data_IF_151476425593
#
_entry.id   IF_151476425593
#
_cell.length_a   1.000
_cell.length_b   1.000
_cell.length_c   1.000
_cell.angle_alpha   90.00
_cell.angle_beta   90.00
_cell.angle_gamma   90.00
#
_symmetry.space_group_name_H-M   'P 1'
#
loop_
_entity.id
_entity.type
_entity.pdbx_description
1 polymer ?
#
# COMPACT_ATOMS: atom_id res chain seq x y z
N UNK A 1 23.54 34.36 -25.56
CA UNK A 1 23.88 33.17 -26.05
C UNK A 1 23.97 31.46 -24.46
N UNK A 2 24.71 32.58 -23.92
CA UNK A 2 25.51 32.47 -22.48
C UNK A 2 24.73 31.09 -21.29
N UNK A 3 22.76 31.77 -21.71
CA UNK A 3 21.57 31.76 -20.17
C UNK A 3 21.60 29.72 -20.53
N UNK A 4 21.87 29.15 -21.67
CA UNK A 4 21.34 27.95 -22.79
C UNK A 4 22.50 26.98 -21.48
N UNK A 5 23.52 27.54 -21.37
CA UNK A 5 24.82 26.07 -21.10
C UNK A 5 24.32 25.86 -19.95
N UNK A 6 24.58 26.69 -18.74
CA UNK A 6 24.01 26.28 -17.24
C UNK A 6 22.54 25.43 -17.31
N UNK A 7 21.70 25.44 -17.94
CA UNK A 7 20.14 25.09 -17.80
C UNK A 7 20.59 23.31 -17.78
N UNK A 8 21.82 22.84 -18.72
CA UNK A 8 21.79 21.40 -18.90
C UNK A 8 22.71 20.75 -18.19
N UNK A 9 23.65 21.55 -17.26
CA UNK A 9 24.58 20.91 -16.23
C UNK A 9 23.72 21.05 -14.89
N UNK A 10 22.84 21.69 -14.92
CA UNK A 10 21.88 21.60 -13.37
C UNK A 10 20.54 20.57 -13.84
N UNK A 11 20.45 19.94 -14.94
CA UNK A 11 18.93 18.97 -15.17
C UNK A 11 19.73 17.67 -14.38
N UNK A 12 20.76 17.05 -14.80
CA UNK A 12 20.97 15.60 -15.18
C UNK A 12 20.59 15.47 -13.59
N UNK A 13 21.79 16.51 -12.21
CA UNK A 13 21.83 16.09 -10.89
C UNK A 13 19.93 16.40 -10.34
N UNK A 14 19.76 17.06 -10.86
CA UNK A 14 17.90 17.68 -10.52
C UNK A 14 17.15 15.87 -11.19
N UNK A 15 16.98 15.98 -12.11
CA UNK A 15 16.60 14.50 -12.59
C UNK A 15 17.36 13.14 -11.53
N UNK A 16 18.71 13.21 -11.03
CA UNK A 16 18.64 11.96 -10.37
C UNK A 16 18.19 12.38 -9.00
N UNK A 17 18.41 13.14 -8.06
CA UNK A 17 17.74 14.06 -7.00
C UNK A 17 16.28 13.61 -7.12
N UNK A 18 15.29 13.82 -7.83
CA UNK A 18 14.24 14.31 -7.88
C UNK A 18 13.93 12.01 -8.40
N UNK A 19 14.41 11.43 -8.85
CA UNK A 19 14.00 10.08 -9.09
C UNK A 19 14.58 9.58 -7.49
N UNK A 20 15.12 9.73 -6.82
CA UNK A 20 15.49 8.84 -5.12
C UNK A 20 14.81 9.75 -4.48
N UNK A 21 13.94 11.31 -5.00
CA UNK A 21 13.01 11.26 -3.74
C UNK A 21 12.24 10.58 -4.14
N UNK A 22 11.71 10.42 -5.50
CA UNK A 22 10.26 9.57 -5.95
C UNK A 22 10.10 8.52 -5.58
N UNK A 23 11.26 7.37 -5.63
CA UNK A 23 11.86 5.78 -5.12
C UNK A 23 11.72 6.07 -3.35
N UNK A 24 11.73 7.06 -2.73
CA UNK A 24 12.01 6.93 -0.85
C UNK A 24 11.10 7.68 -0.64
N UNK A 25 9.60 7.92 -1.56
CA UNK A 25 8.22 8.95 -0.59
C UNK A 25 7.95 8.46 0.57
N UNK A 26 7.91 7.13 0.86
CA UNK A 26 7.25 6.42 1.85
C UNK A 26 8.50 6.45 2.88
N UNK A 27 9.82 6.04 3.01
CA UNK A 27 10.47 6.35 3.60
C UNK A 27 11.12 7.62 4.49
N UNK A 28 10.41 8.52 3.20
CA UNK A 28 10.94 9.88 3.68
C UNK A 28 9.44 10.35 5.01
N UNK A 29 8.58 9.98 4.02
CA UNK A 29 7.37 10.42 4.86
C UNK A 29 7.13 9.40 6.65
N UNK A 30 7.53 8.53 6.07
CA UNK A 30 7.97 7.68 7.89
C UNK A 30 8.88 8.29 8.51
N UNK A 31 9.97 8.62 8.04
CA UNK A 31 11.00 9.52 8.49
C UNK A 31 10.37 10.74 9.34
N UNK A 32 10.10 11.85 8.41
CA UNK A 32 9.06 13.06 8.47
C UNK A 32 8.42 12.57 9.97
N UNK A 33 6.98 11.35 9.39
CA UNK A 33 6.40 11.09 10.49
C UNK A 33 6.57 11.22 12.16
N UNK A 34 7.94 10.22 12.09
CA UNK A 34 8.53 9.54 13.84
C UNK A 34 8.83 10.73 14.00
N UNK A 35 9.48 11.54 13.51
CA UNK A 35 10.20 12.16 13.92
C UNK A 35 10.11 13.71 14.18
N UNK A 36 8.67 14.09 13.64
CA UNK A 36 7.96 15.58 13.87
C UNK A 36 6.21 15.81 14.11
N UNK A 37 5.68 14.61 13.56
CA UNK A 37 4.30 14.51 13.76
C UNK A 37 3.82 13.56 14.20
N UNK A 38 4.21 12.81 14.58
CA UNK A 38 3.67 11.50 15.44
C UNK A 38 3.51 11.86 16.93
N UNK A 39 4.29 12.96 17.82
CA UNK A 39 3.46 13.77 19.09
C UNK A 39 2.57 14.75 19.23
N UNK A 40 2.00 15.14 17.18
CA UNK A 40 0.97 16.06 17.25
C UNK A 40 0.18 15.09 16.99
N UNK A 41 -0.02 14.18 16.83
CA UNK A 41 -1.34 12.89 16.65
C UNK A 41 -1.38 13.01 14.79
N UNK A 42 -0.65 13.46 14.31
CA UNK A 42 -0.55 13.73 12.67
C UNK A 42 -1.00 12.01 11.47
N UNK A 43 -1.94 12.09 11.12
CA UNK A 43 -1.77 10.56 10.57
C UNK A 43 -0.35 10.23 9.32
N UNK A 44 0.26 9.45 9.57
CA UNK A 44 1.83 9.15 8.50
C UNK A 44 1.27 9.36 7.14
N UNK A 45 -0.31 8.63 7.06
CA UNK A 45 -1.10 8.95 5.50
C UNK A 45 -0.70 10.66 5.10
N UNK A 46 -1.06 11.81 5.67
CA UNK A 46 -1.87 12.95 5.32
C UNK A 46 0.28 13.73 5.33
N UNK A 47 0.80 13.20 5.94
CA UNK A 47 2.43 13.02 5.97
C UNK A 47 3.41 12.79 4.41
N UNK A 48 2.63 11.62 4.03
CA UNK A 48 2.55 10.39 2.95
C UNK A 48 2.32 11.39 1.50
N UNK A 49 0.92 12.21 2.09
CA UNK A 49 0.35 12.84 0.88
C UNK A 49 1.21 13.98 0.68
N UNK A 50 1.68 14.66 2.04
CA UNK A 50 2.30 16.06 1.42
C UNK A 50 3.70 15.63 0.52
N UNK A 51 4.56 14.56 1.06
CA UNK A 51 5.51 14.38 0.66
C UNK A 51 5.53 13.99 -0.90
N UNK A 52 4.39 13.23 -1.46
CA UNK A 52 4.34 12.78 -2.63
C UNK A 52 3.71 13.90 -3.63
N UNK A 53 2.87 14.84 -3.16
CA UNK A 53 2.29 16.70 -3.18
C UNK A 53 3.91 17.44 -3.97
N UNK A 54 4.71 17.58 -3.12
CA UNK A 54 6.09 17.86 -2.92
C UNK A 54 6.72 17.88 -4.23
N UNK A 55 7.27 16.34 -4.08
CA UNK A 55 7.72 15.31 -5.12
C UNK A 55 7.10 15.17 -6.75
N UNK A 56 5.53 15.40 -6.36
CA UNK A 56 4.99 15.54 -7.71
C UNK A 56 5.36 17.01 -8.34
N UNK A 57 4.87 18.19 -7.43
CA UNK A 57 5.30 19.55 -7.74
C UNK A 57 6.76 19.68 -8.61
N UNK A 58 7.65 19.15 -7.84
CA UNK A 58 9.14 19.37 -8.14
C UNK A 58 9.01 18.46 -9.45
N UNK A 59 8.48 17.52 -9.55
CA UNK A 59 8.38 16.53 -10.86
C UNK A 59 7.92 17.78 -12.03
N UNK A 60 6.59 18.45 -11.83
CA UNK A 60 6.20 19.13 -12.71
C UNK A 60 6.87 20.52 -13.12
N UNK A 61 7.65 20.72 -12.19
CA UNK A 61 8.93 22.09 -12.54
C UNK A 61 9.89 21.48 -13.51
N UNK A 62 10.48 20.24 -13.39
CA UNK A 62 11.51 20.05 -13.67
C UNK A 62 11.67 19.18 -15.22
N UNK A 63 10.37 18.27 -15.01
CA UNK A 63 9.97 18.01 -16.45
C UNK A 63 9.04 18.22 -16.93
N UNK A 64 8.42 19.27 -16.41
CA UNK A 64 7.07 19.84 -17.23
C UNK A 64 6.25 19.65 -17.12
N UNK A 65 5.15 19.86 -17.30
CA UNK A 65 3.43 19.49 -16.47
C UNK A 65 3.06 18.80 -18.32
N UNK A 66 3.32 18.59 -19.18
CA UNK A 66 3.59 17.49 -20.01
C UNK A 66 3.51 16.18 -19.63
N UNK A 67 4.03 15.66 -18.46
CA UNK A 67 4.19 14.62 -18.52
C UNK A 67 2.70 14.15 -17.64
N UNK A 68 1.47 14.89 -17.37
CA UNK A 68 0.62 14.62 -16.89
C UNK A 68 -0.45 14.16 -17.93
N UNK A 69 0.16 14.78 -19.00
CA UNK A 69 -0.51 14.76 -20.50
C UNK A 69 0.30 15.30 -21.89
N UNK A 70 0.85 14.55 -22.59
CA UNK A 70 1.23 14.98 -24.06
C UNK A 70 0.43 15.06 -24.64
N UNK A 71 -0.45 14.35 -24.86
CA UNK A 71 -1.61 14.01 -25.79
C UNK A 71 -1.86 15.50 -26.40
N UNK A 72 -1.84 15.58 -27.75
CA UNK A 72 -2.16 16.04 -28.88
C UNK A 72 -3.91 15.75 -29.08
N UNK A 73 -4.87 15.86 -28.48
CA UNK A 73 -6.35 15.99 -29.10
C UNK A 73 -6.90 14.75 -28.01
N UNK A 74 -6.71 13.27 -28.58
CA UNK A 74 -7.25 12.60 -27.78
C UNK A 74 -7.16 11.67 -26.48
N UNK A 75 -5.37 11.87 -26.48
CA UNK A 75 -5.45 10.91 -25.03
C UNK A 75 -5.59 11.38 -24.02
N UNK A 76 -6.28 12.74 -23.61
CA UNK A 76 -6.85 13.00 -22.47
C UNK A 76 -8.53 12.86 -22.25
N UNK A 77 -8.65 12.49 -23.59
CA UNK A 77 -10.60 11.92 -23.83
C UNK A 77 -10.54 10.58 -23.34
N UNK A 78 -9.58 9.92 -24.45
CA UNK A 78 -9.99 8.21 -23.74
C UNK A 78 -9.16 7.88 -22.78
N UNK A 79 -7.84 8.47 -22.18
CA UNK A 79 -7.25 7.37 -20.70
C UNK A 79 -7.93 7.32 -19.61
N UNK A 80 -9.20 8.31 -19.41
CA UNK A 80 -9.90 8.18 -18.45
C UNK A 80 -10.68 7.20 -18.63
N UNK A 81 -11.49 7.19 -19.59
CA UNK A 81 -12.68 5.74 -20.41
C UNK A 81 -11.85 4.55 -20.06
N UNK A 82 -10.49 4.49 -20.67
CA UNK A 82 -9.51 3.11 -20.23
C UNK A 82 -9.73 2.75 -19.38
N UNK A 83 -8.88 3.84 -18.35
CA UNK A 83 -8.81 3.96 -16.74
C UNK A 83 -10.10 3.49 -16.30
N UNK A 84 -11.14 3.55 -16.37
CA UNK A 84 -12.53 2.71 -16.12
C UNK A 84 -12.81 1.66 -16.83
N UNK A 85 -12.56 1.28 -17.45
CA UNK A 85 -12.97 0.31 -18.11
C UNK A 85 -11.79 -0.97 -17.52
N UNK A 86 -10.74 -0.71 -17.23
CA UNK A 86 -9.65 -1.34 -16.92
C UNK A 86 -9.58 -1.66 -15.23
N UNK A 87 -10.30 -0.71 -14.42
CA UNK A 87 -10.16 -0.73 -13.00
C UNK A 87 -10.56 -1.83 -12.05
N UNK A 88 -12.11 -2.38 -13.15
CA UNK A 88 -12.98 -3.83 -12.76
C UNK A 88 -11.59 -4.91 -12.65
N UNK A 89 -10.73 -5.00 -13.67
CA UNK A 89 -9.80 -6.33 -14.36
C UNK A 89 -9.21 -6.60 -13.42
N UNK A 90 -8.64 -4.87 -12.81
CA UNK A 90 -7.13 -4.87 -11.48
C UNK A 90 -7.96 -5.07 -10.08
N UNK A 91 -8.86 -4.88 -9.74
CA UNK A 91 -9.78 -4.71 -8.61
C UNK A 91 -9.81 -6.50 -8.60
N UNK A 92 -10.71 -7.18 -9.85
CA UNK A 92 -10.19 -8.83 -9.28
C UNK A 92 -8.89 -9.29 -9.24
N UNK A 93 -8.07 -9.06 -10.02
CA UNK A 93 -6.39 -9.36 -9.77
C UNK A 93 -5.94 -9.34 -8.88
N UNK A 94 -6.06 -8.34 -7.80
CA UNK A 94 -5.95 -7.72 -6.45
C UNK A 94 -6.36 -8.91 -5.82
N UNK A 95 -7.67 -8.94 -5.66
CA UNK A 95 -8.39 -9.77 -5.01
C UNK A 95 -8.13 -11.60 -4.93
N UNK A 96 -7.99 -11.49 -6.08
CA UNK A 96 -7.11 -13.31 -6.77
C UNK A 96 -6.01 -13.48 -6.08
N UNK A 97 -4.78 -12.33 -6.04
CA UNK A 97 -3.61 -12.82 -5.64
C UNK A 97 -3.77 -12.65 -4.32
N UNK A 98 -4.16 -11.51 -3.52
CA UNK A 98 -4.26 -11.35 -1.68
C UNK A 98 -4.99 -13.18 -1.53
N UNK A 99 -6.30 -12.85 -2.34
CA UNK A 99 -6.53 -14.28 -1.37
C UNK A 99 -5.58 -16.04 -1.87
N UNK A 100 -5.07 -15.64 -2.88
CA UNK A 100 -4.38 -17.06 -2.96
C UNK A 100 -3.18 -16.79 -2.27
N UNK A 101 -2.55 -15.90 -2.18
CA UNK A 101 -1.36 -15.66 -0.95
C UNK A 101 -1.52 -16.00 0.05
N UNK A 102 -2.74 -15.45 0.84
CA UNK A 102 -3.21 -15.23 2.35
C UNK A 102 -3.61 -16.90 2.00
N UNK A 103 -4.11 -17.75 1.12
CA UNK A 103 -4.54 -19.15 1.34
C UNK A 103 -3.41 -19.65 2.21
N UNK A 104 -1.86 -19.34 1.24
CA UNK A 104 -0.89 -20.37 1.23
C UNK A 104 0.29 -19.67 2.40
N UNK A 105 -0.16 -18.66 2.91
CA UNK A 105 0.20 -18.24 4.34
C UNK A 105 -0.40 -19.02 5.29
N UNK A 106 -2.01 -18.95 5.22
CA UNK A 106 -2.68 -19.84 6.41
C UNK A 106 -2.13 -21.56 6.43
N UNK A 107 -1.99 -21.96 5.00
CA UNK A 107 -1.49 -22.85 5.17
C UNK A 107 0.15 -23.70 5.76
N UNK A 108 0.46 -22.64 5.58
CA UNK A 108 2.09 -22.97 5.42
C UNK A 108 2.18 -22.66 7.55
N UNK A 109 1.44 -22.03 8.12
CA UNK A 109 1.48 -21.34 9.14
C UNK A 109 0.83 -22.91 10.29
N UNK A 110 -0.42 -23.18 9.55
CA UNK A 110 -1.23 -24.48 10.10
C UNK A 110 0.50 -25.98 10.06
N UNK A 111 0.73 -25.92 8.95
CA UNK A 111 1.59 -27.14 8.94
C UNK A 111 2.64 -26.78 10.37
N UNK A 112 3.43 -25.64 10.36
CA UNK A 112 4.28 -25.42 11.12
C UNK A 112 3.73 -25.70 12.99
N UNK A 113 2.42 -25.45 12.86
CA UNK A 113 1.74 -25.67 14.25
C UNK A 113 1.55 -27.44 14.38
N UNK A 114 1.15 -27.86 13.56
CA UNK A 114 1.26 -28.96 13.67
C UNK A 114 2.40 -29.89 13.88
N UNK A 115 3.46 -29.37 13.40
CA UNK A 115 5.29 -29.97 13.33
C UNK A 115 5.65 -29.62 15.19
N UNK A 116 4.97 -28.47 15.73
CA UNK A 116 5.61 -28.28 16.94
C UNK A 116 5.22 -29.20 17.93
N UNK A 117 3.65 -29.51 17.53
CA UNK A 117 3.13 -30.25 18.67
C UNK A 117 3.25 -31.82 18.62
N UNK A 118 3.94 -32.26 17.72
CA UNK A 118 4.04 -33.54 17.97
C UNK A 118 5.81 -33.45 18.33
N UNK A 119 6.24 -32.48 18.68
CA UNK A 119 7.89 -32.53 18.89
C UNK A 119 8.24 -32.70 20.33
N UNK A 120 7.06 -31.78 21.42
CA UNK A 120 7.18 -32.11 22.74
C UNK A 120 6.96 -33.61 23.44
N UNK A 121 6.34 -34.72 22.65
CA UNK A 121 5.83 -35.79 22.76
C UNK A 121 7.02 -36.74 23.81
N UNK A 122 8.10 -35.92 24.36
CA UNK A 122 9.32 -36.80 25.31
C UNK A 122 8.67 -36.68 26.57
N UNK A 123 7.93 -36.25 26.90
CA UNK A 123 7.67 -36.11 28.70
C UNK A 123 6.28 -36.94 28.97
N UNK A 124 6.76 -38.39 28.94
CA UNK A 124 6.07 -39.73 29.60
C UNK A 124 4.81 -39.03 30.57
N UNK A 125 3.74 -39.60 29.46
CA UNK A 125 2.71 -40.59 30.92
C UNK A 125 1.85 -39.88 31.85
N UNK A 126 0.73 -39.20 31.63
CA UNK A 126 -0.62 -38.56 32.37
C UNK A 126 -1.98 -38.46 31.68
N UNK A 127 -2.64 -39.90 32.06
CA UNK A 127 -3.66 -40.19 31.03
C UNK A 127 -4.56 -38.69 31.57
N UNK A 128 -4.96 -37.61 30.75
CA UNK A 128 -5.46 -36.13 30.92
C UNK A 128 -7.07 -36.78 30.62
N UNK A 129 -8.08 -36.23 31.51
CA UNK A 129 -9.28 -36.57 31.33
C UNK A 129 -10.17 -36.05 29.95
N UNK A 130 -11.38 -37.04 29.38
CA UNK A 130 -11.75 -36.53 28.14
C UNK A 130 -13.30 -35.52 27.98
N UNK A 131 -12.35 -34.32 28.84
CA UNK A 131 -14.30 -33.62 28.60
C UNK A 131 -14.01 -32.06 28.36
N UNK A 132 -13.04 -31.43 27.97
CA UNK A 132 -12.72 -30.19 27.37
C UNK A 132 -13.63 -29.88 25.99
N UNK A 133 -14.36 -28.96 26.09
CA UNK A 133 -15.35 -28.55 25.25
C UNK A 133 -14.63 -27.69 23.62
N UNK A 134 -14.90 -28.28 22.48
CA UNK A 134 -14.39 -27.74 21.51
C UNK A 134 -14.94 -26.60 21.43
N UNK A 135 -13.78 -25.28 21.57
CA UNK A 135 -13.85 -24.24 21.18
C UNK A 135 -14.28 -24.02 20.00
N UNK A 136 -15.32 -23.10 19.14
CA UNK A 136 -15.45 -22.68 17.46
C UNK A 136 -14.87 -21.66 17.34
N UNK A 137 -13.32 -22.00 16.85
CA UNK A 137 -11.73 -21.09 16.84
C UNK A 137 -13.17 -19.99 15.41
N UNK A 138 -13.80 -18.91 15.68
CA UNK A 138 -14.22 -17.69 14.47
C UNK A 138 -13.06 -17.32 14.36
N UNK A 139 -13.27 -17.40 12.87
CA UNK A 139 -11.58 -16.51 11.85
C UNK A 139 -11.53 -15.23 11.94
N UNK A 140 -10.93 -14.56 12.45
CA UNK A 140 -10.51 -12.86 12.29
C UNK A 140 -10.06 -12.96 10.80
N UNK A 141 -10.92 -12.02 9.89
CA UNK A 141 -10.56 -11.49 9.18
C UNK A 141 -9.67 -10.44 9.19
N UNK A 142 -8.10 -10.56 8.84
CA UNK A 142 -7.70 -9.19 9.81
C UNK A 142 -6.32 -9.94 9.90
N UNK A 143 -6.14 -11.17 10.66
CA UNK A 143 -4.86 -11.86 11.36
C UNK A 143 -3.62 -11.67 9.94
N UNK A 144 -3.72 -11.40 8.85
CA UNK A 144 -2.25 -11.20 7.88
C UNK A 144 -1.47 -9.92 8.38
N UNK A 145 -2.31 -8.88 9.09
CA UNK A 145 -0.71 -8.09 9.91
C UNK A 145 -0.86 -8.25 11.31
N UNK A 146 -1.66 -9.18 12.10
CA UNK A 146 -1.17 -9.80 13.62
C UNK A 146 -0.21 -10.91 13.21
N UNK A 147 0.35 -11.43 12.73
CA UNK A 147 0.71 -12.51 12.55
C UNK A 147 1.84 -12.21 11.99
N UNK A 148 2.84 -11.14 11.59
CA UNK A 148 3.67 -10.74 10.96
C UNK A 148 4.35 -9.62 12.19
N UNK A 149 3.39 -9.45 13.19
CA UNK A 149 3.97 -8.79 14.38
C UNK A 149 4.59 -9.08 15.90
N UNK A 150 4.37 -11.05 15.92
CA UNK A 150 4.13 -11.45 17.24
C UNK A 150 5.79 -12.12 17.51
N UNK A 151 6.90 -11.91 16.13
CA UNK A 151 8.08 -12.56 16.41
C UNK A 151 9.51 -11.79 16.17
N UNK A 152 9.41 -10.73 17.41
CA UNK A 152 11.10 -10.16 17.20
C UNK A 152 10.67 -9.59 18.42
N UNK A 153 10.94 -9.45 19.90
CA UNK A 153 10.95 -9.05 20.44
C UNK A 153 12.44 -8.76 21.00
N UNK A 154 13.60 -9.20 20.73
CA UNK A 154 14.65 -8.88 21.36
C UNK A 154 15.84 -8.31 20.57
N UNK A 155 15.84 -7.27 19.67
CA UNK A 155 16.38 -6.59 19.01
C UNK A 155 15.91 -4.93 19.00
N UNK A 156 16.73 -4.44 20.01
CA UNK A 156 17.06 -2.59 19.46
C UNK A 156 17.61 -2.08 18.34
N UNK A 157 16.44 -2.04 17.62
CA UNK A 157 16.58 -0.98 16.24
C UNK A 157 15.11 -0.08 16.35
N UNK A 158 15.29 0.92 15.96
CA UNK A 158 14.15 1.66 16.15
C UNK A 158 13.51 1.52 14.79
N UNK A 159 12.91 0.16 14.27
CA UNK A 159 12.39 -0.02 13.39
C UNK A 159 10.97 0.56 13.36
N UNK A 160 10.15 1.69 12.62
CA UNK A 160 8.82 2.03 12.60
C UNK A 160 7.53 0.83 12.65
N UNK A 161 7.44 0.30 13.87
CA UNK A 161 5.79 -0.01 13.57
C UNK A 161 4.87 0.23 13.47
N UNK A 162 4.01 0.37 12.80
CA UNK A 162 3.14 0.95 12.65
C UNK A 162 2.04 0.92 13.99
N UNK A 163 1.54 1.62 14.44
CA UNK A 163 0.53 1.97 15.99
C UNK A 163 -1.02 1.26 15.29
N UNK A 164 -1.28 1.35 16.38
CA UNK A 164 -2.95 0.93 15.84
C UNK A 164 -3.63 2.14 15.56
N UNK A 165 -3.59 2.95 15.65
CA UNK A 165 -4.00 4.25 15.09
C UNK A 165 -3.47 4.56 13.57
N UNK A 166 -3.00 3.55 12.96
CA UNK A 166 -2.12 3.76 11.47
C UNK A 166 -2.80 2.58 10.64
N UNK A 167 -3.27 1.40 11.76
CA UNK A 167 -4.24 0.67 10.76
C UNK A 167 -5.66 0.34 11.40
N UNK A 168 -6.10 1.51 12.42
CA UNK A 168 -7.34 1.34 12.34
C UNK A 168 -7.88 2.42 11.56
N UNK A 169 -7.58 3.45 10.74
CA UNK A 169 -8.08 4.58 9.97
C UNK A 169 -8.75 4.02 9.36
N UNK A 170 -10.50 4.60 9.66
CA UNK A 170 -11.33 4.58 8.84
C UNK A 170 -11.08 5.70 8.20
N UNK A 171 -10.26 5.57 7.18
CA UNK A 171 -9.54 6.81 6.01
C UNK A 171 -11.04 7.39 5.48
N UNK A 172 -11.30 8.19 5.34
CA UNK A 172 -11.72 9.41 4.83
C UNK A 172 -11.62 9.44 3.37
N UNK A 173 -12.80 8.54 2.22
CA UNK A 173 -12.14 8.19 1.15
C UNK A 173 -11.62 9.12 0.31
N UNK A 174 -11.73 10.45 0.26
CA UNK A 174 -11.11 11.58 0.06
C UNK A 174 -9.77 11.66 0.07
N UNK A 175 -8.91 10.61 1.17
CA UNK A 175 -7.49 10.66 1.30
C UNK A 175 -7.29 9.41 0.72
N UNK A 176 -7.72 8.37 0.37
CA UNK A 176 -7.40 7.29 0.23
C UNK A 176 -7.33 7.69 -1.79
N UNK A 177 -8.29 8.97 -2.23
CA UNK A 177 -8.24 8.97 -3.57
C UNK A 177 -7.60 10.13 -4.06
N UNK A 178 -6.98 11.17 -2.54
CA UNK A 178 -5.71 11.80 -3.12
C UNK A 178 -4.30 11.42 -3.31
N UNK A 179 -4.27 9.89 -2.36
CA UNK A 179 -2.88 9.52 -2.26
C UNK A 179 -2.85 8.87 -3.81
N UNK A 180 -4.10 7.86 -4.55
CA UNK A 180 -3.50 7.72 -4.82
C UNK A 180 -3.65 8.35 -6.48
N UNK A 181 -3.86 9.18 -6.69
CA UNK A 181 -3.85 10.20 -7.63
C UNK A 181 -2.37 10.62 -7.70
N UNK A 182 -1.49 11.10 -6.04
CA UNK A 182 -0.24 11.82 -6.52
C UNK A 182 0.36 10.69 -6.19
N UNK A 183 0.50 9.53 -6.19
CA UNK A 183 1.37 8.43 -6.32
C UNK A 183 1.18 7.83 -8.07
N UNK A 184 0.10 8.20 -8.79
CA UNK A 184 0.01 8.16 -10.23
C UNK A 184 0.69 9.47 -10.49
N UNK A 185 0.53 10.30 -10.23
CA UNK A 185 1.48 11.84 -10.35
C UNK A 185 2.89 11.25 -10.07
N UNK A 186 3.31 10.79 -9.18
CA UNK A 186 4.48 10.83 -9.15
C UNK A 186 5.02 9.94 -10.11
N UNK A 187 4.40 8.28 -10.01
CA UNK A 187 4.94 7.13 -10.63
C UNK A 187 4.77 6.92 -12.09
N UNK A 188 3.74 7.67 -12.81
CA UNK A 188 3.43 7.56 -13.94
C UNK A 188 3.43 8.92 -15.04
N UNK A 189 3.70 9.91 -14.05
CA UNK A 189 3.77 11.25 -14.59
C UNK A 189 5.29 11.29 -14.35
N UNK A 190 5.80 12.00 -13.52
CA UNK A 190 6.95 12.24 -12.72
C UNK A 190 8.20 11.05 -13.16
N UNK A 191 8.23 9.99 -12.82
CA UNK A 191 9.24 8.74 -13.04
C UNK A 191 9.45 8.37 -14.95
N UNK A 192 8.28 8.36 -15.13
CA UNK A 192 7.85 7.77 -16.52
C UNK A 192 8.40 9.26 -17.24
N UNK A 193 7.89 10.51 -17.36
CA UNK A 193 8.44 11.60 -18.07
C UNK A 193 9.74 12.03 -17.66
N UNK A 194 10.94 11.18 -16.72
CA UNK A 194 12.38 11.16 -16.49
C UNK A 194 12.75 9.88 -17.17
N UNK A 195 12.38 9.01 -17.53
CA UNK A 195 12.52 7.79 -18.31
C UNK A 195 12.38 8.01 -19.53
N UNK A 196 11.18 8.22 -20.36
CA UNK A 196 11.27 8.75 -21.56
C UNK A 196 12.64 10.12 -22.13
N UNK A 197 12.91 11.06 -20.88
CA UNK A 197 14.15 11.85 -21.36
C UNK A 197 15.12 11.54 -21.71
N UNK A 198 15.77 10.18 -21.22
CA UNK A 198 17.27 9.83 -21.64
C UNK A 198 17.23 9.34 -23.20
N UNK A 199 18.38 9.37 -23.67
CA UNK A 199 18.63 8.51 -24.82
C UNK A 199 19.06 7.18 -24.94
N UNK A 200 19.39 6.39 -23.75
CA UNK A 200 19.40 5.29 -24.26
C UNK A 200 18.22 4.17 -23.97
N UNK A 201 17.84 3.46 -24.89
CA UNK A 201 16.28 2.34 -24.82
C UNK A 201 16.96 1.63 -23.50
N UNK A 202 17.92 1.43 -23.04
CA UNK A 202 18.09 -0.02 -21.84
C UNK A 202 18.10 1.11 -20.47
N UNK A 203 18.42 2.17 -20.27
CA UNK A 203 18.05 3.03 -19.59
C UNK A 203 16.90 3.30 -19.05
N UNK A 204 16.14 3.78 -20.21
CA UNK A 204 14.59 3.87 -20.03
C UNK A 204 13.73 3.02 -19.47
N UNK A 205 14.05 1.57 -20.30
CA UNK A 205 13.73 0.32 -19.62
C UNK A 205 13.63 -0.15 -18.22
N UNK A 206 14.77 0.29 -17.76
CA UNK A 206 15.17 0.10 -16.25
C UNK A 206 14.67 1.19 -14.96
N UNK A 207 14.51 2.30 -15.47
CA UNK A 207 13.57 3.56 -15.11
C UNK A 207 12.71 3.40 -14.79
N UNK A 208 11.54 2.21 -16.36
CA UNK A 208 10.22 1.86 -15.69
C UNK A 208 9.91 1.08 -14.80
N UNK A 209 10.97 -0.29 -15.22
CA UNK A 209 10.87 -1.39 -14.18
C UNK A 209 11.35 -0.60 -12.86
N UNK A 210 12.38 0.21 -12.58
CA UNK A 210 12.26 0.56 -11.31
C UNK A 210 11.25 1.13 -10.65
N UNK A 211 10.53 2.37 -11.22
CA UNK A 211 9.61 2.83 -10.75
C UNK A 211 8.27 2.03 -10.78
N UNK A 212 8.30 0.88 -11.56
CA UNK A 212 6.95 0.09 -10.93
C UNK A 212 7.56 -1.14 -10.03
N UNK A 213 8.55 -1.13 -9.86
CA UNK A 213 8.91 -2.29 -8.60
C UNK A 213 8.95 -1.19 -7.05
N UNK A 214 8.90 -0.19 -7.26
CA UNK A 214 9.15 1.02 -6.36
C UNK A 214 7.68 1.21 -5.73
N UNK A 215 6.65 1.45 -7.03
CA UNK A 215 5.52 1.35 -6.96
C UNK A 215 4.50 0.44 -6.17
N UNK A 216 5.31 -0.65 -6.11
CA UNK A 216 4.65 -2.01 -5.47
C UNK A 216 5.51 -2.19 -4.08
N UNK A 217 6.60 -2.29 -4.19
CA UNK A 217 7.74 -2.00 -2.47
C UNK A 217 6.92 -0.58 -2.26
N UNK A 218 6.28 0.38 -2.22
CA UNK A 218 5.69 1.54 -1.31
C UNK A 218 4.50 0.42 -0.59
N UNK A 219 4.00 -0.52 -0.94
CA UNK A 219 3.14 -1.16 0.06
C UNK A 219 3.27 -2.59 0.80
N UNK A 220 4.57 -2.54 0.45
CA UNK A 220 5.44 -3.46 1.60
C UNK A 220 4.61 -3.19 2.90
N UNK A 221 4.15 -2.37 3.39
CA UNK A 221 3.19 -1.91 4.73
C UNK A 221 2.48 -3.21 4.89
N UNK A 222 1.70 -3.19 3.48
CA UNK A 222 0.38 -3.89 4.39
C UNK A 222 0.93 -5.79 3.76
N UNK A 223 2.10 -6.33 3.96
CA UNK A 223 2.57 -7.17 3.31
C UNK A 223 3.06 -7.99 1.97
N UNK A 224 3.80 -9.10 1.91
CA UNK A 224 4.43 -9.49 0.79
C UNK A 224 3.53 -9.37 -0.45
N UNK A 225 2.09 -9.88 0.02
CA UNK A 225 0.84 -10.13 -0.68
C UNK A 225 0.24 -9.06 -1.33
N UNK A 226 0.43 -8.25 -0.73
CA UNK A 226 -0.10 -6.58 -1.10
C UNK A 226 0.62 -6.37 -2.15
N UNK A 227 2.00 -6.55 -1.91
CA UNK A 227 3.47 -6.18 -2.98
C UNK A 227 3.23 -6.57 -4.07
N UNK A 228 2.90 -8.15 -4.21
CA UNK A 228 3.04 -8.68 -5.39
C UNK A 228 1.68 -8.67 -6.13
N UNK A 229 0.26 -8.21 -5.57
CA UNK A 229 -1.03 -8.00 -5.42
C UNK A 229 -0.82 -5.95 -6.44
N UNK A 230 -0.14 -5.40 -6.19
CA UNK A 230 0.06 -4.10 -6.87
C UNK A 230 1.14 -4.20 -8.36
N UNK A 231 1.52 -4.96 -8.31
CA UNK A 231 2.44 -5.29 -9.62
C UNK A 231 1.41 -5.21 -10.44
N UNK A 232 0.70 -6.05 -10.64
CA UNK A 232 0.04 -5.71 -11.98
C UNK A 232 -1.14 -4.65 -12.24
N UNK A 233 -1.24 -3.87 -11.03
CA UNK A 233 -1.99 -2.79 -11.30
C UNK A 233 -0.99 -1.61 -12.02
N UNK A 234 0.49 -1.88 -11.09
CA UNK A 234 1.37 -1.12 -11.59
C UNK A 234 1.95 -1.06 -13.76
N UNK A 235 2.04 -2.43 -13.52
CA UNK A 235 2.48 -2.47 -15.05
C UNK A 235 0.65 -1.84 -15.86
N UNK A 236 0.30 -2.12 -15.84
CA UNK A 236 -1.12 -1.99 -16.34
C UNK A 236 -1.24 -0.39 -16.69
N UNK A 237 -1.37 -0.10 -15.26
CA UNK A 237 -1.44 1.55 -15.39
C UNK A 237 -0.24 2.34 -15.96
N UNK A 238 1.04 1.73 -16.30
CA UNK A 238 2.36 2.12 -16.74
C UNK A 238 1.89 2.07 -18.31
N UNK A 239 1.21 1.04 -18.95
CA UNK A 239 0.94 0.60 -20.47
C UNK A 239 -0.29 1.75 -20.55
N UNK A 240 -1.54 1.78 -19.63
CA UNK A 240 -2.03 2.85 -19.79
C UNK A 240 -1.65 4.24 -20.32
N UNK A 241 -0.59 4.67 -18.95
CA UNK A 241 0.38 6.06 -19.66
C UNK A 241 0.93 6.01 -20.83
N UNK A 242 2.02 5.29 -21.25
CA UNK A 242 2.53 4.80 -22.07
C UNK A 242 1.46 5.00 -23.35
N UNK A 243 0.58 4.19 -23.60
CA UNK A 243 -0.50 3.83 -24.90
C UNK A 243 -1.16 5.26 -24.87
N UNK A 244 -1.13 6.09 -23.86
CA UNK A 244 -1.97 7.67 -23.74
C UNK A 244 -1.42 8.62 -23.99
N UNK A 245 -0.45 8.40 -23.60
CA UNK A 245 0.76 9.97 -22.97
C UNK A 245 0.22 10.47 -21.95
N UNK A 246 -0.45 9.88 -21.48
CA UNK A 246 -1.29 10.57 -20.28
C UNK A 246 -1.25 9.98 -19.03
N UNK A 247 -1.08 10.41 -17.65
CA UNK A 247 -1.40 9.51 -16.13
C UNK A 247 -2.53 9.55 -16.45
N UNK A 248 -3.60 10.26 -16.66
CA UNK A 248 -5.18 10.05 -16.08
C UNK A 248 -5.71 8.80 -15.66
N UNK A 249 -5.67 8.12 -17.22
CA UNK A 249 -6.42 6.61 -17.26
C UNK A 249 -5.65 6.17 -16.07
N UNK A 250 -4.52 5.90 -15.67
CA UNK A 250 -3.67 5.42 -14.59
C UNK A 250 -4.71 6.05 -13.15
N UNK A 251 -4.61 7.26 -12.63
CA UNK A 251 -5.42 7.88 -12.10
C UNK A 251 -6.70 7.46 -11.36
N UNK A 252 -7.70 7.50 -12.74
CA UNK A 252 -9.05 6.80 -12.53
C UNK A 252 -8.68 5.27 -12.13
N UNK A 253 -7.62 4.25 -12.65
CA UNK A 253 -8.08 3.20 -12.19
C UNK A 253 -7.51 3.30 -10.77
N UNK A 254 -6.82 3.61 -10.60
CA UNK A 254 -6.39 4.17 -9.00
C UNK A 254 -7.33 4.78 -7.91
N UNK A 255 -7.72 5.26 -8.65
CA UNK A 255 -9.02 5.73 -7.74
C UNK A 255 -10.47 5.28 -7.55
N UNK A 256 -10.78 4.52 -8.82
CA UNK A 256 -11.66 3.59 -8.82
C UNK A 256 -11.63 2.33 -7.84
N UNK A 257 -10.33 1.90 -8.27
CA UNK A 257 -10.05 1.06 -7.18
C UNK A 257 -9.75 1.36 -5.99
N UNK A 258 -9.65 2.16 -5.59
CA UNK A 258 -9.58 2.91 -3.76
C UNK A 258 -11.37 2.84 -3.46
N UNK A 259 -11.88 3.15 -4.06
CA UNK A 259 -13.70 3.31 -4.02
C UNK A 259 -13.96 2.28 -3.68
N UNK A 260 -13.53 1.11 -4.49
CA UNK A 260 -14.24 -0.28 -4.40
C UNK A 260 -13.37 -0.73 -3.01
N UNK A 261 -12.66 -0.35 -2.22
CA UNK A 261 -11.43 -0.90 -1.71
C UNK A 261 -12.23 -0.51 -0.24
N UNK A 262 -12.36 0.46 -0.43
CA UNK A 262 -12.85 1.36 0.73
C UNK A 262 -14.84 0.89 0.99
N UNK A 263 -15.47 0.87 -0.55
CA UNK A 263 -16.74 0.47 0.34
C UNK A 263 -16.47 -1.16 0.84
N UNK A 264 -15.69 -2.16 0.43
CA UNK A 264 -15.82 -3.55 1.15
C UNK A 264 -14.85 -3.58 2.25
N UNK A 265 -14.28 -2.58 2.75
CA UNK A 265 -13.86 -2.61 3.75
C UNK A 265 -15.12 -2.06 4.75
N UNK A 266 -15.97 -1.07 4.53
CA UNK A 266 -16.99 -0.55 5.36
C UNK A 266 -18.50 -1.73 5.28
N UNK A 267 -18.20 -2.04 3.93
CA UNK A 267 -19.49 -3.42 4.51
C UNK A 267 -18.92 -4.37 5.58
N UNK A 268 -17.80 -4.72 5.23
CA UNK A 268 -17.13 -5.79 6.45
C UNK A 268 -17.38 -4.92 7.86
N UNK A 269 -17.19 -4.11 7.87
CA UNK A 269 -16.93 -3.25 9.55
C UNK A 269 -18.48 -3.29 9.96
N UNK A 270 -19.33 -2.72 8.55
CA UNK A 270 -20.86 -2.79 8.97
C UNK A 270 -21.49 -3.95 9.30
N UNK A 271 -21.03 -5.47 9.07
CA UNK A 271 -21.50 -6.06 9.41
C UNK A 271 -21.22 -6.70 10.43
N UNK A 272 -20.12 -6.26 11.62
CA UNK A 272 -19.16 -6.69 12.62
C UNK A 272 -19.95 -6.09 14.12
N UNK A 273 -20.42 -4.74 13.87
CA UNK A 273 -21.03 -3.78 15.38
C UNK A 273 -21.93 -5.00 16.36
N UNK A 274 -22.47 -6.39 15.92
CA UNK A 274 -23.44 -6.77 16.79
C UNK A 274 -22.00 -7.78 17.82
N UNK A 275 -20.82 -7.99 17.42
CA UNK A 275 -19.88 -8.92 18.04
C UNK A 275 -19.76 -7.86 18.72
N UNK A 276 -19.00 -6.96 18.82
CA UNK A 276 -18.59 -6.15 19.55
C UNK A 276 -19.63 -5.33 20.43
N UNK A 277 -20.76 -5.78 20.65
CA UNK A 277 -21.65 -5.09 21.36
C UNK A 277 -22.25 -5.93 22.39
N UNK A 278 -22.33 -7.13 21.88
CA UNK A 278 -22.41 -8.53 22.60
C UNK A 278 -21.18 -8.94 23.59
N UNK A 279 -19.83 -8.36 23.28
CA UNK A 279 -18.56 -8.43 23.98
C UNK A 279 -18.56 -7.31 25.08
N UNK A 280 -19.02 -6.56 24.84
CA UNK A 280 -19.57 -5.21 25.96
C UNK A 280 -20.75 -5.48 26.69
N UNK A 281 -21.50 -5.58 26.42
CA UNK A 281 -22.99 -6.30 26.87
C UNK A 281 -22.29 -7.24 28.05
N UNK A 282 -21.90 -8.54 27.68
CA UNK A 282 -21.16 -9.71 27.94
C UNK A 282 -20.17 -9.23 29.51
N UNK A 283 -18.98 -8.22 28.98
CA UNK A 283 -18.21 -7.51 30.12
C UNK A 283 -18.57 -7.11 30.93
N UNK A 284 -20.04 -6.18 31.13
CA UNK A 284 -20.61 -5.05 31.74
C UNK A 284 -21.63 -6.16 32.74
N UNK A 285 -22.38 -7.37 32.37
CA UNK A 285 -22.59 -8.29 32.98
C UNK A 285 -21.84 -9.18 34.08
N UNK A 286 -20.97 -9.37 33.70
CA UNK A 286 -19.59 -10.08 34.71
C UNK A 286 -19.07 -9.02 35.40
N UNK A 287 -19.14 -7.34 35.44
CA UNK A 287 -18.62 -7.01 36.24
C UNK A 287 -19.88 -6.30 37.53
N UNK A 288 -21.08 -6.81 36.86
CA UNK A 288 -21.80 -6.47 38.25
C UNK A 288 -22.51 -7.56 39.31
N UNK A 289 -21.64 -9.12 38.53
CA UNK A 289 -21.74 -10.24 39.35
C UNK A 289 -20.84 -10.18 40.02
N UNK A 290 -19.73 -9.72 40.46
CA UNK A 290 -18.53 -9.43 41.32
C UNK A 290 -18.95 -8.36 43.01
N UNK A 291 -20.07 -7.68 42.02
CA UNK A 291 -20.02 -6.43 43.71
C UNK A 291 -21.26 -6.27 44.28
N UNK A 292 -21.35 -7.61 44.20
CA UNK A 292 -22.79 -7.94 44.95
C UNK A 292 -22.72 -9.17 45.94
#
# INVERSE_FOLDING_TARGET
>A
MTSLIHTHELREPALAALTLCALSCLALASHLHVRFFDHRGVHTLQVYAAVLAVVAGCGLLVVGPRVLGSGVGWGLLVSPLLGAAVAPLVATADTLITRRLGRRAARSAARDQGRGANRDGTTRGGRAPATAPRARATRPVGQAARLAGASSATTTRQQWTPSHRDTDVALPLGWLVAVGVLEECVFRGTLTGVALTQHGLAQRVLILLAATGAFALSHIFFGWAQVAAKLPLSVIALALTLATGSALGAVVTHALFNVRIWRYQNTVRGAAPDARDKDRRASRARGRTVAS
#
